data_IF_061069123311
#
_entry.id   IF_061069123311
#
_cell.length_a   1.000
_cell.length_b   1.000
_cell.length_c   1.000
_cell.angle_alpha   90.00
_cell.angle_beta   90.00
_cell.angle_gamma   90.00
#
_symmetry.space_group_name_H-M   'P 1'
#
loop_
_entity.id
_entity.type
_entity.pdbx_description
1 polymer ?
#
# COMPACT_ATOMS: atom_id res chain seq x y z
N UNK A 1 -8.38 -6.59 -10.79
CA UNK A 1 -8.87 -6.54 -12.22
C UNK A 1 -7.81 -7.15 -12.98
N UNK A 2 -7.25 -6.34 -13.37
CA UNK A 2 -5.51 -7.38 -14.02
C UNK A 2 -5.40 -8.64 -14.47
N UNK A 3 -5.72 -9.18 -13.36
CA UNK A 3 -5.40 -10.81 -12.97
C UNK A 3 -6.68 -11.57 -13.05
N UNK A 4 -8.22 -11.05 -12.92
CA UNK A 4 -9.14 -11.30 -13.22
C UNK A 4 -9.57 -11.58 -14.39
N UNK A 5 -8.92 -10.42 -15.53
CA UNK A 5 -9.04 -10.36 -17.00
C UNK A 5 -8.13 -11.04 -17.77
N UNK A 6 -7.40 -11.87 -17.29
CA UNK A 6 -6.08 -12.77 -18.01
C UNK A 6 -4.93 -10.88 -18.25
N UNK A 7 -5.04 -10.27 -18.15
CA UNK A 7 -4.22 -9.18 -18.43
C UNK A 7 -2.66 -9.40 -18.01
N UNK A 8 -2.96 -10.48 -16.58
CA UNK A 8 -1.43 -10.47 -16.08
C UNK A 8 -1.66 -11.55 -15.55
N UNK A 9 -0.54 -12.57 -15.06
CA UNK A 9 -0.45 -13.81 -14.56
C UNK A 9 -0.38 -13.80 -12.86
N UNK A 10 0.77 -13.03 -12.15
CA UNK A 10 0.77 -12.50 -11.50
C UNK A 10 0.44 -10.94 -10.78
N UNK A 11 0.32 -10.79 -9.35
CA UNK A 11 0.45 -9.46 -8.75
C UNK A 11 1.28 -9.70 -8.04
N UNK A 12 2.78 -8.95 -7.69
CA UNK A 12 3.48 -8.61 -7.31
C UNK A 12 4.19 -7.44 -6.26
N UNK A 13 2.72 -6.70 -6.05
CA UNK A 13 2.64 -5.28 -6.00
C UNK A 13 2.38 -4.88 -4.39
N UNK A 14 2.77 -4.80 -3.08
CA UNK A 14 2.23 -5.03 -2.43
C UNK A 14 0.98 -5.16 -2.02
N UNK A 15 0.22 -6.09 -3.15
CA UNK A 15 -0.80 -6.85 -2.56
C UNK A 15 -1.53 -7.11 -1.34
N UNK A 16 -2.06 -6.74 -0.81
CA UNK A 16 -2.67 -7.14 0.35
C UNK A 16 -3.91 -8.27 0.46
N UNK A 17 -3.82 -9.03 1.60
CA UNK A 17 -4.23 -10.08 1.71
C UNK A 17 -5.35 -9.25 2.38
N UNK A 18 -6.13 -9.70 1.93
CA UNK A 18 -8.51 -9.26 2.51
C UNK A 18 -8.60 -10.38 2.12
N UNK A 19 -10.01 -10.65 2.65
CA UNK A 19 -11.03 -11.73 2.41
C UNK A 19 -11.79 -11.27 1.18
N UNK A 20 -12.18 -10.58 1.03
CA UNK A 20 -12.62 -10.12 -0.58
C UNK A 20 -12.07 -10.34 -1.72
N UNK A 21 -10.92 -9.87 -1.65
CA UNK A 21 -9.52 -10.33 -2.31
C UNK A 21 -9.32 -12.02 -2.77
N UNK A 22 -9.42 -12.55 -1.54
CA UNK A 22 -9.18 -14.01 -1.53
C UNK A 22 -10.58 -14.70 -2.11
N UNK A 23 -11.43 -14.34 -2.60
CA UNK A 23 -12.63 -14.86 -3.14
C UNK A 23 -12.30 -14.92 -4.40
N UNK A 24 -11.54 -13.78 -5.04
CA UNK A 24 -10.97 -13.37 -6.33
C UNK A 24 -10.22 -14.39 -7.05
N UNK A 25 -8.66 -14.20 -5.92
CA UNK A 25 -7.92 -14.64 -6.67
C UNK A 25 -7.28 -15.44 -5.30
N UNK A 26 -6.26 -16.12 -5.95
CA UNK A 26 -5.10 -17.72 -5.03
C UNK A 26 -4.12 -16.88 -4.49
N UNK A 27 -4.12 -16.01 -3.11
CA UNK A 27 -2.82 -15.53 -2.89
C UNK A 27 -1.78 -16.72 -2.21
N UNK A 28 -0.22 -16.36 -2.42
CA UNK A 28 0.86 -16.78 -2.40
C UNK A 28 1.00 -17.05 -0.64
N UNK A 29 2.25 -17.75 -0.06
CA UNK A 29 2.85 -17.59 1.30
C UNK A 29 2.89 -15.41 0.88
N UNK A 30 2.77 -15.32 2.24
CA UNK A 30 2.84 -13.41 2.18
C UNK A 30 4.40 -13.34 2.78
N UNK A 31 5.20 -12.29 2.00
CA UNK A 31 6.43 -11.86 2.34
C UNK A 31 7.05 -10.53 2.66
N UNK A 32 5.72 -9.77 3.45
CA UNK A 32 5.91 -8.67 3.99
C UNK A 32 4.36 -8.23 5.07
N UNK A 33 4.75 -7.40 5.99
CA UNK A 33 3.86 -6.70 6.68
C UNK A 33 3.48 -5.31 6.44
N UNK A 34 2.25 -4.64 6.60
CA UNK A 34 2.45 -3.26 6.19
C UNK A 34 1.54 -2.54 6.51
N UNK A 35 0.97 -1.50 7.51
CA UNK A 35 0.37 -0.84 7.53
C UNK A 35 0.25 0.50 6.50
N UNK A 36 -0.86 1.27 7.07
CA UNK A 36 -1.19 2.36 6.42
C UNK A 36 -0.30 3.41 6.61
N UNK A 37 0.10 4.45 6.11
CA UNK A 37 0.92 5.65 6.23
C UNK A 37 0.28 6.98 6.07
N UNK A 38 0.66 8.20 6.38
CA UNK A 38 0.07 9.30 5.71
C UNK A 38 0.89 10.47 5.72
N UNK A 39 1.29 10.99 4.29
CA UNK A 39 2.14 11.94 3.73
C UNK A 39 1.43 12.81 3.45
N UNK A 40 2.23 14.33 3.93
CA UNK A 40 1.80 15.53 3.78
C UNK A 40 2.48 16.66 3.69
N UNK A 41 2.71 17.48 3.29
CA UNK A 41 3.75 19.15 2.64
C UNK A 41 3.78 19.32 4.61
N UNK A 42 5.52 19.08 4.59
CA UNK A 42 6.80 19.76 5.65
C UNK A 42 6.09 20.92 6.45
N UNK A 43 5.04 21.85 5.60
CA UNK A 43 4.69 23.02 5.92
C UNK A 43 3.26 22.99 7.07
N UNK A 44 2.72 21.64 6.66
CA UNK A 44 1.42 21.11 7.55
C UNK A 44 1.13 19.64 7.64
N UNK A 45 2.77 19.30 8.65
CA UNK A 45 2.52 17.72 8.51
C UNK A 45 1.63 17.20 9.22
N UNK A 46 0.66 16.30 9.63
CA UNK A 46 -0.65 15.54 9.99
C UNK A 46 0.29 14.31 10.61
N UNK A 47 0.21 14.73 11.60
CA UNK A 47 0.65 13.62 13.19
C UNK A 47 -0.21 13.06 13.77
N UNK A 48 -1.56 13.01 13.64
CA UNK A 48 -2.39 12.30 14.50
C UNK A 48 -3.48 12.53 13.52
N UNK A 49 -3.94 11.44 12.87
CA UNK A 49 -5.22 11.09 12.12
C UNK A 49 -6.52 11.82 12.68
N UNK A 50 -6.65 12.53 13.63
CA UNK A 50 -7.61 13.89 13.80
C UNK A 50 -7.76 14.64 13.27
N UNK A 51 -6.22 15.51 12.93
CA UNK A 51 -6.12 16.33 12.17
C UNK A 51 -6.50 16.07 10.67
N UNK A 52 -7.17 15.44 10.54
CA UNK A 52 -7.82 15.33 8.86
C UNK A 52 -9.27 15.30 8.94
N UNK A 53 -9.58 15.21 9.98
CA UNK A 53 -11.14 15.64 10.08
C UNK A 53 -11.68 17.29 9.58
N UNK A 54 -12.27 16.75 8.71
CA UNK A 54 -12.60 17.82 7.62
C UNK A 54 -11.51 18.42 6.82
N UNK A 55 -10.55 17.68 6.69
CA UNK A 55 -9.86 18.08 5.49
C UNK A 55 -10.08 16.82 4.69
N UNK A 56 -9.12 17.12 3.39
CA UNK A 56 -9.46 16.28 1.94
C UNK A 56 -7.82 15.67 2.06
N UNK A 57 -8.22 14.50 1.64
CA UNK A 57 -7.26 13.38 2.27
C UNK A 57 -7.01 12.76 0.83
N UNK A 58 -6.46 12.44 -0.19
CA UNK A 58 -5.90 11.78 -1.71
C UNK A 58 -5.89 10.33 -1.16
N UNK A 59 -6.63 9.78 -1.79
CA UNK A 59 -6.22 7.90 -1.93
C UNK A 59 -6.31 7.49 -3.29
N UNK A 60 -6.05 6.28 -3.87
CA UNK A 60 -5.80 5.78 -4.91
C UNK A 60 -6.85 4.87 -4.34
N UNK A 61 -7.95 4.71 -5.49
CA UNK A 61 -8.90 3.53 -5.08
C UNK A 61 -8.75 2.56 -5.40
N UNK A 62 -9.85 1.38 -4.73
CA UNK A 62 -9.50 0.10 -4.37
C UNK A 62 -8.36 -0.51 -3.56
N UNK A 63 -7.31 0.45 -3.36
CA UNK A 63 -6.67 0.36 -2.25
C UNK A 63 -7.10 0.18 -0.60
N UNK A 64 -6.44 -0.22 0.34
CA UNK A 64 -7.23 -0.35 1.71
C UNK A 64 -7.74 0.71 2.01
N UNK A 65 -6.90 1.71 2.32
CA UNK A 65 -6.67 3.12 2.26
C UNK A 65 -8.80 3.42 2.29
N UNK A 66 -9.02 3.21 1.64
CA UNK A 66 -10.76 3.76 0.69
C UNK A 66 -11.75 3.15 2.23
N UNK A 67 -11.78 1.73 2.79
CA UNK A 67 -12.07 1.34 3.20
C UNK A 67 -12.40 1.80 4.70
N UNK A 68 -10.64 1.58 4.99
CA UNK A 68 -10.16 2.43 6.48
C UNK A 68 -10.76 3.15 7.00
N UNK A 69 -10.94 4.28 5.80
CA UNK A 69 -11.21 5.90 5.98
C UNK A 69 -12.72 5.75 6.29
N UNK A 70 -13.43 5.68 5.69
CA UNK A 70 -14.72 5.33 5.10
C UNK A 70 -15.58 4.78 6.30
N UNK A 71 -15.02 3.89 7.24
CA UNK A 71 -15.14 3.00 8.37
C UNK A 71 -15.48 4.02 9.35
N UNK A 72 -13.68 4.41 9.61
CA UNK A 72 -13.03 4.29 11.01
C UNK A 72 -13.01 5.94 11.01
N UNK A 73 -12.94 6.83 10.08
CA UNK A 73 -12.56 8.63 9.63
C UNK A 73 -13.60 8.63 8.78
N UNK A 74 -15.21 8.92 9.55
CA UNK A 74 -16.14 9.40 8.20
C UNK A 74 -15.99 10.56 8.11
N UNK A 75 -15.54 12.04 8.62
CA UNK A 75 -15.11 13.14 8.67
C UNK A 75 -14.15 13.62 7.78
N UNK A 76 -13.52 12.33 7.23
CA UNK A 76 -12.35 12.89 6.63
C UNK A 76 -12.76 12.97 5.27
N UNK A 77 -12.94 14.31 4.11
CA UNK A 77 -13.55 13.87 2.87
C UNK A 77 -12.11 13.21 1.88
N UNK A 78 -12.56 12.10 1.61
CA UNK A 78 -11.81 11.23 0.71
C UNK A 78 -12.09 12.11 -0.96
N UNK A 79 -10.64 12.00 -1.28
CA UNK A 79 -10.56 12.49 -2.77
C UNK A 79 -9.50 11.66 -3.78
N UNK A 80 -10.24 10.92 -4.17
CA UNK A 80 -9.91 9.24 -5.05
C UNK A 80 -9.71 9.68 -6.45
N UNK A 81 -8.21 8.82 -6.86
CA UNK A 81 -7.92 8.92 -8.08
C UNK A 81 -7.49 7.19 -8.18
N UNK A 82 -7.96 6.54 -9.91
CA UNK A 82 -7.81 5.80 -10.17
C UNK A 82 -6.27 5.53 -10.67
N UNK A 83 -5.11 6.02 -10.81
CA UNK A 83 -3.76 5.22 -10.29
C UNK A 83 -3.27 6.34 -9.36
N UNK A 84 -2.15 5.96 -9.24
CA UNK A 84 -0.99 6.48 -7.89
C UNK A 84 -0.96 7.57 -8.60
N UNK A 85 -0.26 7.72 -9.66
CA UNK A 85 0.70 9.14 -10.39
C UNK A 85 -0.46 9.77 -10.59
N UNK A 86 -1.63 10.13 -10.49
CA UNK A 86 -2.71 11.04 -10.80
C UNK A 86 -2.42 11.22 -9.30
N UNK A 87 -2.93 10.84 -8.09
CA UNK A 87 -2.51 10.91 -6.57
C UNK A 87 -2.08 11.50 -5.75
N UNK A 88 -0.68 11.06 -6.44
CA UNK A 88 0.81 12.00 -6.05
C UNK A 88 0.77 13.14 -6.69
N UNK A 89 0.03 13.58 -7.96
CA UNK A 89 0.65 14.68 -8.50
C UNK A 89 -0.65 15.68 -7.79
N UNK A 90 -1.49 15.35 -7.91
CA UNK A 90 -2.77 16.09 -6.56
C UNK A 90 -2.12 16.40 -5.70
N UNK A 91 -1.22 15.81 -4.49
CA UNK A 91 -0.70 16.16 -3.48
C UNK A 91 0.27 17.45 -3.80
N UNK A 92 1.00 17.17 -4.87
CA UNK A 92 2.32 17.72 -5.36
C UNK A 92 1.86 19.16 -5.74
N UNK A 93 0.40 19.62 -6.70
CA UNK A 93 -0.70 20.55 -6.54
C UNK A 93 -1.07 21.22 -5.83
N UNK A 94 -1.10 20.73 -4.23
CA UNK A 94 -2.14 21.05 -3.20
C UNK A 94 -3.24 21.06 -3.79
N UNK A 95 -3.97 19.75 -4.16
CA UNK A 95 -5.21 19.80 -4.39
C UNK A 95 -5.55 18.83 -3.23
N UNK A 96 -4.53 18.78 -2.02
CA UNK A 96 -5.72 17.67 -0.78
C UNK A 96 -4.34 17.91 -0.28
N UNK A 97 -4.69 17.31 1.59
CA UNK A 97 -4.19 18.43 1.97
C UNK A 97 -2.80 17.15 2.78
N UNK A 98 -3.32 15.89 2.47
CA UNK A 98 -2.52 14.93 2.69
C UNK A 98 -3.23 13.58 1.63
N UNK A 99 -2.07 12.39 1.73
CA UNK A 99 -2.27 11.45 0.83
C UNK A 99 -1.96 10.10 1.91
N UNK A 100 -2.80 9.01 1.61
CA UNK A 100 -2.42 7.69 2.07
C UNK A 100 -2.54 6.35 1.54
N UNK A 101 -1.53 5.57 1.17
CA UNK A 101 -1.76 3.97 1.33
C UNK A 101 -0.72 3.24 1.86
N UNK A 102 -0.19 2.19 1.53
CA UNK A 102 0.48 1.19 2.44
C UNK A 102 2.00 2.56 2.75
N UNK A 103 2.32 2.18 3.99
CA UNK A 103 3.42 2.69 4.49
C UNK A 103 4.79 3.15 4.00
N UNK A 104 5.47 1.93 3.38
CA UNK A 104 6.42 1.61 2.18
C UNK A 104 6.16 1.85 1.25
N UNK A 105 4.98 2.34 0.89
CA UNK A 105 4.91 3.29 -0.29
C UNK A 105 5.07 4.66 0.01
N UNK A 106 4.62 5.22 0.68
CA UNK A 106 4.58 6.80 1.10
C UNK A 106 6.02 7.04 1.94
N UNK A 107 6.64 6.46 2.29
CA UNK A 107 7.71 6.45 3.12
C UNK A 107 8.75 6.51 1.59
N UNK A 108 8.87 5.78 0.70
CA UNK A 108 9.70 5.16 -0.49
C UNK A 108 9.31 6.89 -1.43
N UNK A 109 8.50 7.40 -1.27
CA UNK A 109 8.04 8.34 -2.07
C UNK A 109 8.57 9.79 -1.43
N UNK A 110 8.07 9.82 -0.34
CA UNK A 110 9.07 11.10 0.64
C UNK A 110 10.45 11.33 0.82
N UNK A 111 11.33 9.89 0.72
CA UNK A 111 12.77 9.72 0.30
C UNK A 111 13.15 11.14 -0.68
N UNK A 112 12.30 10.76 -1.73
CA UNK A 112 12.58 11.58 -3.22
C UNK A 112 12.05 12.77 -3.73
N UNK A 113 10.71 13.10 -2.60
CA UNK A 113 10.17 14.36 -2.61
C UNK A 113 10.35 15.04 -1.62
N UNK A 114 11.45 16.40 -1.92
CA UNK A 114 11.05 16.95 -0.48
C UNK A 114 10.69 18.20 -0.67
N UNK A 115 10.30 18.25 0.91
CA UNK A 115 8.92 19.31 1.24
C UNK A 115 8.11 18.52 1.63
N UNK A 116 7.52 17.02 1.75
CA UNK A 116 6.89 16.30 2.22
C UNK A 116 7.33 15.44 3.47
N UNK A 117 6.31 15.15 4.04
CA UNK A 117 7.05 14.15 5.28
C UNK A 117 5.70 13.20 5.53
N UNK A 118 6.10 12.10 5.97
CA UNK A 118 5.43 10.88 6.33
C UNK A 118 5.07 11.26 8.17
N UNK A 119 4.10 12.11 8.19
CA UNK A 119 3.47 12.13 9.76
C UNK A 119 3.19 11.09 10.99
N UNK A 120 2.29 10.08 10.01
CA UNK A 120 1.53 9.02 10.49
C UNK A 120 2.90 7.60 9.49
N UNK A 121 3.33 7.22 10.55
CA UNK A 121 3.91 5.95 9.38
C UNK A 121 3.73 4.43 9.99
N UNK A 122 2.41 4.60 10.29
CA UNK A 122 1.80 3.45 10.83
C UNK A 122 0.33 3.52 11.18
N UNK A 123 -0.86 3.56 10.40
CA UNK A 123 -2.17 3.73 10.79
C UNK A 123 -2.71 2.00 10.70
N UNK A 124 -3.63 2.12 11.90
CA UNK A 124 -4.49 0.59 11.84
C UNK A 124 -3.84 -0.09 12.35
N UNK A 125 -4.32 -1.58 12.01
CA UNK A 125 -3.36 -2.96 12.34
C UNK A 125 -2.30 -3.25 11.19
N UNK A 126 -1.72 -3.92 11.77
CA UNK A 126 -0.38 -4.48 10.47
C UNK A 126 -1.33 -5.56 9.53
N UNK A 127 -1.53 -5.10 8.17
CA UNK A 127 -1.55 -6.08 6.89
C UNK A 127 -0.49 -6.91 6.48
N UNK A 128 -0.57 -8.27 5.61
CA UNK A 128 -0.09 -9.06 5.14
C UNK A 128 0.51 -8.75 3.81
N UNK A 129 0.65 -8.46 2.60
CA UNK A 129 1.25 -8.35 1.37
C UNK A 129 1.58 -9.97 0.97
N UNK A 130 1.15 -10.65 -0.06
CA UNK A 130 1.73 -11.83 -1.00
C UNK A 130 1.49 -11.39 -2.06
N UNK A 131 2.39 -12.01 -3.17
CA UNK A 131 1.63 -12.26 -4.45
C UNK A 131 0.87 -13.43 -4.67
N UNK A 132 -0.23 -12.74 -5.97
CA UNK A 132 -1.72 -13.22 -5.95
C UNK A 132 -1.78 -13.63 -7.26
N UNK A 133 -2.31 -15.04 -7.90
CA UNK A 133 -2.57 -15.57 -9.00
C UNK A 133 -3.86 -15.62 -9.31
N UNK A 134 -4.37 -15.93 -10.53
CA UNK A 134 -5.27 -16.17 -10.81
C UNK A 134 -6.02 -17.65 -10.02
N UNK A 135 -7.25 -17.54 -9.88
CA UNK A 135 -7.73 -18.19 -8.93
C UNK A 135 -7.62 -19.93 -9.82
N UNK A 136 -7.28 -20.80 -9.15
CA UNK A 136 -7.37 -21.98 -9.61
C UNK A 136 -6.31 -22.24 -10.57
N UNK A 137 -4.82 -21.44 -10.57
CA UNK A 137 -3.59 -21.91 -11.16
C UNK A 137 -2.50 -21.98 -10.10
N UNK A 138 -2.75 -23.53 -9.84
CA UNK A 138 -2.07 -24.20 -8.57
C UNK A 138 -0.71 -24.42 -9.08
N UNK A 139 -0.65 -24.61 -10.11
CA UNK A 139 0.97 -24.70 -10.74
C UNK A 139 1.77 -24.00 -10.47
N UNK A 140 1.81 -22.43 -10.91
CA UNK A 140 1.95 -21.26 -10.21
C UNK A 140 2.25 -21.02 -9.27
N UNK A 141 1.03 -21.01 -8.20
CA UNK A 141 0.49 -20.83 -7.12
C UNK A 141 1.83 -22.19 -6.28
N UNK A 142 2.33 -22.94 -6.37
CA UNK A 142 2.94 -23.73 -5.77
C UNK A 142 4.31 -23.68 -6.28
N UNK A 143 4.47 -23.11 -7.61
CA UNK A 143 6.09 -22.19 -7.73
C UNK A 143 6.29 -21.49 -6.88
N UNK A 144 5.67 -20.43 -6.85
CA UNK A 144 5.69 -18.68 -6.53
C UNK A 144 5.94 -19.21 -4.75
N UNK A 145 5.09 -20.53 -3.85
CA UNK A 145 5.20 -20.62 -3.24
C UNK A 145 6.52 -21.48 -2.43
N UNK A 146 7.25 -22.08 -3.24
CA UNK A 146 8.39 -22.84 -3.25
C UNK A 146 9.61 -21.91 -3.53
N UNK A 147 9.45 -20.62 -3.93
CA UNK A 147 10.47 -19.78 -4.13
C UNK A 147 10.50 -18.90 -3.38
N UNK A 148 9.07 -18.34 -2.28
CA UNK A 148 9.36 -17.58 -0.94
C UNK A 148 10.09 -18.50 0.16
N UNK A 149 9.50 -19.46 -0.09
CA UNK A 149 10.25 -20.56 1.42
C UNK A 149 11.96 -20.17 1.00
N UNK A 150 12.42 -20.94 -0.23
CA UNK A 150 13.75 -20.58 -0.75
C UNK A 150 14.27 -19.16 -0.32
N UNK A 151 13.84 -18.44 -1.17
CA UNK A 151 14.24 -16.66 -0.62
C UNK A 151 14.05 -16.44 1.11
N UNK A 152 13.53 -16.89 1.63
CA UNK A 152 13.10 -17.08 3.32
C UNK A 152 14.56 -17.54 3.73
N UNK A 153 15.06 -19.06 3.30
CA UNK A 153 16.19 -19.48 3.77
C UNK A 153 17.57 -18.61 3.50
N UNK A 154 17.55 -17.85 2.19
CA UNK A 154 18.49 -16.94 2.15
C UNK A 154 18.59 -15.83 2.69
N UNK A 155 17.52 -15.54 3.70
CA UNK A 155 17.26 -14.01 4.16
C UNK A 155 17.03 -13.06 3.42
N UNK A 156 16.55 -13.47 2.12
CA UNK A 156 16.23 -12.48 0.90
C UNK A 156 15.90 -11.23 1.55
N UNK A 157 14.34 -11.37 1.71
CA UNK A 157 13.74 -10.35 2.37
C UNK A 157 14.10 -9.41 3.52
N UNK A 158 14.98 -9.76 4.39
CA UNK A 158 15.44 -8.64 5.30
C UNK A 158 16.40 -8.23 4.73
N UNK A 159 17.40 -8.78 3.56
CA UNK A 159 18.68 -8.68 2.79
C UNK A 159 18.32 -6.96 2.14
N UNK A 160 16.84 -7.41 1.41
CA UNK A 160 16.34 -6.28 0.41
C UNK A 160 15.53 -5.30 1.50
N UNK A 161 15.26 -5.42 2.08
CA UNK A 161 14.71 -4.63 2.87
C UNK A 161 15.44 -3.02 3.76
N UNK A 162 16.59 -3.72 4.40
CA UNK A 162 17.83 -3.37 4.53
C UNK A 162 18.26 -2.72 3.63
N UNK A 163 18.37 -3.07 2.27
CA UNK A 163 19.19 -2.19 1.65
C UNK A 163 18.44 -1.14 0.82
N UNK A 164 16.80 -1.67 0.65
CA UNK A 164 16.16 -0.89 -0.33
C UNK A 164 15.29 0.42 0.47
N UNK A 165 14.88 0.34 1.98
CA UNK A 165 13.60 0.96 2.95
C UNK A 165 14.20 1.19 4.08
N UNK A 166 15.06 0.45 4.71
CA UNK A 166 15.59 0.52 6.12
C UNK A 166 16.30 2.28 6.12
N UNK A 167 17.25 2.15 5.08
CA UNK A 167 17.32 3.76 5.63
C UNK A 167 16.47 5.20 5.20
N UNK A 168 14.97 4.61 5.35
CA UNK A 168 14.04 5.44 5.37
C UNK A 168 13.79 6.05 6.63
#
# INVERSE_FOLDING_TARGET
>A
EFLVTDKVDIILANFTVTKDRAEKVDFALPYMKVALGVVSPESAVITDVKQLDGKTLIIAKGTTAEPYFEKNHPKVKLQKYDQYTDAYNALLDGRGDAFSTDNTEVLAWALVHKGFKVGIPSLGDLDTIAPAVQKGNKGLLDWINQEIVNLGKENFFHQDYAATLAPV
#
